data_IF_409871260338
#
_entry.id   IF_409871260338
#
_cell.length_a   1.000
_cell.length_b   1.000
_cell.length_c   1.000
_cell.angle_alpha   90.00
_cell.angle_beta   90.00
_cell.angle_gamma   90.00
#
_symmetry.space_group_name_H-M   'P 1'
#
loop_
_entity.id
_entity.type
_entity.pdbx_description
1 polymer ?
#
# COMPACT_ATOMS: atom_id res chain seq x y z
N UNK A 1 15.68 -1.21 11.05
CA UNK A 1 16.96 -1.92 10.73
C UNK A 1 17.71 -0.64 10.74
N UNK A 2 18.87 -0.40 11.35
CA UNK A 2 19.63 0.76 11.16
C UNK A 2 21.46 0.36 10.43
N UNK A 3 21.75 1.18 9.93
CA UNK A 3 23.13 0.97 9.09
C UNK A 3 24.16 2.00 9.86
N UNK A 4 24.73 2.00 10.11
CA UNK A 4 25.58 2.70 10.91
C UNK A 4 27.40 2.43 10.96
N UNK A 5 28.16 2.86 11.16
CA UNK A 5 29.69 2.50 11.57
C UNK A 5 29.68 1.63 12.49
N UNK A 6 30.63 0.59 12.95
CA UNK A 6 30.60 -0.34 13.91
C UNK A 6 30.45 0.17 15.35
N UNK A 7 31.20 1.03 15.50
CA UNK A 7 31.10 1.67 16.54
C UNK A 7 30.23 2.02 17.44
N UNK A 8 29.23 2.79 16.56
CA UNK A 8 27.39 3.14 16.34
C UNK A 8 26.88 1.93 16.59
N UNK A 9 27.01 0.68 15.69
CA UNK A 9 26.19 -0.14 15.78
C UNK A 9 26.41 -1.54 17.43
N UNK A 10 28.20 -1.41 17.68
CA UNK A 10 28.21 -1.73 18.96
C UNK A 10 27.48 -1.14 20.03
N UNK A 11 27.20 0.25 20.08
CA UNK A 11 26.60 0.69 21.15
C UNK A 11 24.94 0.41 21.60
N UNK A 12 24.48 0.20 20.01
CA UNK A 12 23.30 -0.49 19.88
C UNK A 12 23.19 -1.84 20.15
N UNK A 13 24.03 -2.44 20.04
CA UNK A 13 24.02 -3.68 20.44
C UNK A 13 24.25 -4.07 21.81
N UNK A 14 24.81 -2.81 22.81
CA UNK A 14 24.59 -3.06 24.08
C UNK A 14 23.26 -2.98 24.93
N UNK A 15 22.56 -2.04 24.71
CA UNK A 15 20.80 -1.60 24.61
C UNK A 15 19.85 -2.48 24.16
N UNK A 16 20.23 -3.05 23.28
CA UNK A 16 18.95 -3.71 22.68
C UNK A 16 18.82 -4.80 23.51
N UNK A 17 17.10 -5.11 23.33
CA UNK A 17 16.77 -6.50 23.54
C UNK A 17 17.50 -7.68 23.04
N UNK A 18 17.63 -8.48 23.84
CA UNK A 18 18.69 -9.96 23.36
C UNK A 18 17.58 -10.68 22.58
N UNK A 19 16.45 -11.01 22.53
CA UNK A 19 15.67 -11.80 21.89
C UNK A 19 14.32 -11.15 20.98
N UNK A 20 14.48 -9.88 20.16
CA UNK A 20 13.99 -8.77 19.83
C UNK A 20 13.18 -9.64 18.61
N UNK A 21 13.48 -10.42 18.27
CA UNK A 21 12.83 -11.34 17.19
C UNK A 21 12.68 -13.02 17.49
N UNK A 22 11.38 -13.05 17.67
CA UNK A 22 11.52 -14.71 17.51
C UNK A 22 11.46 -15.65 16.66
N UNK A 23 11.74 -17.18 17.35
CA UNK A 23 12.56 -17.76 16.37
C UNK A 23 11.27 -18.60 15.15
N UNK A 24 10.16 -18.56 15.26
CA UNK A 24 9.22 -18.43 14.21
C UNK A 24 9.53 -17.44 13.29
N UNK A 25 9.50 -16.39 13.57
CA UNK A 25 9.75 -14.96 12.29
C UNK A 25 10.96 -15.58 11.61
N UNK A 26 12.58 -15.63 12.63
CA UNK A 26 13.45 -16.02 12.07
C UNK A 26 13.29 -17.09 10.71
N UNK A 27 12.56 -18.47 11.24
CA UNK A 27 12.38 -19.14 10.30
C UNK A 27 12.00 -19.23 8.95
N UNK A 28 10.66 -18.40 9.18
CA UNK A 28 9.75 -17.94 8.03
C UNK A 28 10.46 -17.20 7.51
N UNK A 29 11.27 -16.05 7.66
CA UNK A 29 12.24 -15.08 6.99
C UNK A 29 13.56 -16.02 6.13
N UNK A 30 13.93 -17.00 6.86
CA UNK A 30 15.20 -17.75 6.33
C UNK A 30 14.23 -18.42 4.76
N UNK A 31 12.89 -18.63 4.78
CA UNK A 31 12.47 -19.66 3.79
C UNK A 31 11.99 -18.56 2.89
N UNK A 32 11.43 -17.34 3.18
CA UNK A 32 10.80 -16.01 2.19
C UNK A 32 12.73 -15.74 1.52
N UNK A 33 13.40 -15.35 2.49
CA UNK A 33 14.87 -15.13 1.31
C UNK A 33 14.98 -16.25 0.86
N UNK A 34 15.47 -17.74 0.95
CA UNK A 34 15.45 -18.83 -0.35
C UNK A 34 14.28 -18.99 -1.27
N UNK A 35 13.55 -18.20 -1.12
CA UNK A 35 13.13 -18.15 -2.00
C UNK A 35 12.64 -16.60 -2.64
N UNK A 36 13.07 -16.04 -3.13
CA UNK A 36 13.53 -15.00 -3.48
C UNK A 36 12.83 -14.99 -5.07
N UNK A 37 13.13 -15.69 -6.24
CA UNK A 37 12.41 -15.56 -7.42
C UNK A 37 10.97 -15.48 -7.10
N UNK A 38 10.14 -15.90 -6.32
CA UNK A 38 8.59 -15.72 -5.92
C UNK A 38 8.05 -14.32 -5.44
N UNK A 39 9.14 -13.82 -4.98
CA UNK A 39 8.83 -12.41 -4.21
C UNK A 39 8.96 -11.31 -5.65
N UNK A 40 10.78 -11.75 -6.45
CA UNK A 40 10.80 -10.83 -7.50
C UNK A 40 9.38 -11.11 -8.26
N UNK A 41 8.61 -12.57 -8.82
CA UNK A 41 7.94 -11.99 -9.44
C UNK A 41 6.67 -11.81 -8.62
N UNK A 42 6.20 -11.84 -7.94
CA UNK A 42 4.79 -10.72 -7.01
C UNK A 42 5.34 -9.33 -7.20
N UNK A 43 6.59 -8.79 -6.55
CA UNK A 43 7.19 -7.43 -6.91
C UNK A 43 6.54 -6.77 -8.68
N UNK A 44 7.00 -8.22 -9.75
CA UNK A 44 6.79 -7.45 -11.14
C UNK A 44 4.97 -7.20 -11.34
N UNK A 45 4.41 -8.05 -10.86
CA UNK A 45 2.67 -8.40 -10.84
C UNK A 45 2.39 -6.96 -9.87
N UNK A 46 2.63 -6.65 -8.72
CA UNK A 46 1.99 -5.50 -8.25
C UNK A 46 2.76 -4.42 -9.58
N UNK A 47 4.04 -3.62 -9.70
CA UNK A 47 4.30 -3.06 -10.51
C UNK A 47 3.18 -2.61 -11.62
N UNK A 48 3.42 -3.91 -12.39
CA UNK A 48 2.15 -3.86 -13.77
C UNK A 48 1.13 -3.66 -13.09
N UNK A 49 0.50 -4.10 -12.15
CA UNK A 49 -0.79 -3.96 -11.89
C UNK A 49 -1.09 -2.61 -10.77
N UNK A 50 -0.28 -1.75 -10.54
CA UNK A 50 0.14 0.18 -9.99
C UNK A 50 -0.22 0.53 -11.48
N UNK A 51 0.74 0.45 -12.22
CA UNK A 51 0.56 1.44 -13.57
C UNK A 51 -1.16 1.36 -13.92
N UNK A 52 -1.48 0.12 -14.06
CA UNK A 52 -3.41 -0.10 -14.82
C UNK A 52 -4.09 0.33 -13.59
N UNK A 53 -4.12 0.36 -12.45
CA UNK A 53 -4.96 1.02 -11.63
C UNK A 53 -4.77 2.36 -11.15
N UNK A 54 -3.11 2.67 -11.20
CA UNK A 54 -3.69 4.25 -11.52
C UNK A 54 -3.89 5.17 -12.60
N UNK A 55 -3.67 4.56 -13.33
CA UNK A 55 -4.47 4.85 -15.03
C UNK A 55 -6.20 5.01 -14.79
N UNK A 56 -6.51 4.08 -14.49
CA UNK A 56 -7.89 3.82 -14.92
C UNK A 56 -8.29 4.25 -13.36
N UNK A 57 -7.69 4.63 -12.43
CA UNK A 57 -8.56 5.29 -11.55
C UNK A 57 -8.50 7.52 -11.96
N UNK A 58 -7.19 7.61 -12.23
CA UNK A 58 -7.17 8.44 -12.94
C UNK A 58 -8.52 9.39 -13.79
N UNK A 59 -8.85 8.85 -14.72
CA UNK A 59 -9.76 8.80 -15.53
C UNK A 59 -11.41 9.03 -14.98
N UNK A 60 -11.79 8.78 -13.90
CA UNK A 60 -12.91 9.40 -13.00
C UNK A 60 -13.00 10.22 -13.00
N UNK A 61 -14.50 10.60 -13.14
CA UNK A 61 -14.88 11.96 -13.25
C UNK A 61 -15.08 12.49 -11.83
N UNK A 62 -14.78 12.00 -10.75
CA UNK A 62 -14.87 12.62 -9.98
C UNK A 62 -13.75 12.35 -8.59
N UNK A 63 -12.01 11.79 -9.67
CA UNK A 63 -10.79 11.71 -9.13
C UNK A 63 -10.10 13.48 -9.83
N UNK A 64 -9.69 14.15 -8.38
CA UNK A 64 -9.48 14.75 -8.92
C UNK A 64 -7.47 14.76 -9.16
N UNK A 65 -6.74 13.80 -8.63
CA UNK A 65 -5.53 13.63 -8.87
C UNK A 65 -4.99 12.63 -8.30
N UNK A 66 -3.87 11.94 -9.05
CA UNK A 66 -3.70 10.55 -8.70
C UNK A 66 -2.12 10.97 -8.57
N UNK A 67 -1.47 10.83 -7.04
CA UNK A 67 0.12 11.18 -6.82
C UNK A 67 1.02 10.02 -7.68
N UNK A 68 2.52 10.45 -8.01
CA UNK A 68 3.04 9.94 -8.38
C UNK A 68 3.39 8.52 -6.74
N UNK A 69 4.27 7.46 -6.98
CA UNK A 69 4.63 6.57 -6.06
C UNK A 69 5.36 5.30 -6.32
N UNK A 70 6.22 5.06 -5.52
CA UNK A 70 6.76 3.28 -5.73
C UNK A 70 6.85 2.81 -5.00
N UNK A 71 5.86 2.84 -4.64
CA UNK A 71 5.11 1.76 -3.02
C UNK A 71 4.03 0.73 -3.86
N UNK A 72 3.59 -0.14 -3.19
CA UNK A 72 2.60 -0.93 -3.39
C UNK A 72 0.98 0.02 -2.63
N UNK A 73 1.36 1.35 -2.89
CA UNK A 73 -0.08 1.73 -3.03
C UNK A 73 0.14 3.45 -3.49
N UNK A 74 -0.92 3.94 -3.87
CA UNK A 74 -0.95 5.28 -4.04
C UNK A 74 -1.70 5.94 -3.07
N UNK A 75 -1.88 7.22 -3.53
CA UNK A 75 -2.62 8.34 -3.00
C UNK A 75 -3.53 9.01 -4.24
N UNK A 76 -4.70 9.24 -4.09
CA UNK A 76 -5.65 9.94 -4.88
C UNK A 76 -6.25 10.77 -4.38
N UNK A 77 -6.37 11.86 -4.75
CA UNK A 77 -7.53 13.06 -4.14
C UNK A 77 -8.86 13.01 -5.46
N UNK A 78 -10.08 13.02 -4.13
CA UNK A 78 -11.30 13.37 -5.05
C UNK A 78 -11.99 14.59 -4.59
N UNK A 79 -13.18 14.87 -4.87
CA UNK A 79 -13.73 15.66 -4.41
C UNK A 79 -14.99 15.53 -2.93
N UNK A 80 -14.84 13.91 -2.69
CA UNK A 80 -15.51 13.55 -1.47
C UNK A 80 -15.40 12.49 -1.25
N UNK A 81 -13.76 12.52 -0.52
CA UNK A 81 -13.23 11.42 -0.32
C UNK A 81 -14.13 10.30 0.77
N UNK A 82 -14.41 11.30 1.58
CA UNK A 82 -15.59 10.79 3.11
C UNK A 82 -16.85 9.68 2.40
N UNK A 83 -17.00 10.49 1.38
CA UNK A 83 -18.67 9.82 0.55
C UNK A 83 -17.98 8.68 -0.36
N UNK A 84 -16.84 8.54 -0.77
CA UNK A 84 -16.40 7.59 -1.31
C UNK A 84 -15.77 6.71 -0.67
N UNK A 85 -15.18 7.05 0.32
CA UNK A 85 -14.90 5.61 1.45
C UNK A 85 -16.36 4.86 2.15
N UNK A 86 -17.44 5.70 2.30
CA UNK A 86 -18.46 5.18 3.14
C UNK A 86 -19.11 4.16 2.05
N UNK A 87 -19.37 4.54 0.65
CA UNK A 87 -19.51 3.83 -0.53
C UNK A 87 -19.04 2.84 -0.62
N UNK A 88 -17.60 2.83 -0.94
CA UNK A 88 -16.79 1.54 -0.93
C UNK A 88 -16.57 0.43 0.02
N UNK A 89 -16.52 1.24 1.09
CA UNK A 89 -16.92 0.11 2.46
C UNK A 89 -18.19 -0.82 2.28
N UNK A 90 -19.66 0.00 2.02
CA UNK A 90 -20.34 -0.88 2.22
C UNK A 90 -20.47 -2.07 0.64
N UNK A 91 -19.55 -1.63 -0.21
CA UNK A 91 -19.74 -2.43 -1.38
C UNK A 91 -18.45 -3.61 -0.99
N UNK A 92 -17.96 -3.88 0.12
CA UNK A 92 -17.12 -4.82 0.82
C UNK A 92 -15.71 -4.10 0.62
N UNK A 93 -15.55 -3.07 0.07
CA UNK A 93 -13.61 -2.93 -0.27
C UNK A 93 -13.53 -1.68 0.39
N UNK A 94 -12.45 -2.04 1.04
CA UNK A 94 -11.96 -0.90 2.25
C UNK A 94 -10.58 -0.33 1.63
N UNK A 95 -10.69 0.69 1.55
CA UNK A 95 -9.49 1.64 1.49
C UNK A 95 -8.69 2.55 2.47
N UNK A 96 -8.22 3.18 2.58
CA UNK A 96 -7.97 4.24 4.22
C UNK A 96 -8.18 5.99 3.81
N UNK A 97 -9.08 6.31 4.18
CA UNK A 97 -9.63 7.27 4.18
C UNK A 97 -7.91 8.27 4.78
N UNK A 98 -7.48 9.25 4.15
CA UNK A 98 -6.46 9.96 4.90
C UNK A 98 -6.87 11.47 5.13
N UNK A 99 -7.92 11.98 4.60
CA UNK A 99 -8.66 13.42 4.63
C UNK A 99 -8.27 13.88 5.97
N UNK A 100 -8.11 13.55 7.20
CA UNK A 100 -7.53 14.21 8.51
C UNK A 100 -6.03 14.63 8.46
N UNK A 101 -5.45 13.50 7.51
CA UNK A 101 -3.99 13.68 7.89
C UNK A 101 -3.44 15.07 7.05
N UNK A 102 -2.06 15.91 7.42
CA UNK A 102 -2.00 17.05 6.96
C UNK A 102 -1.65 17.43 5.72
N UNK A 103 -2.20 18.12 5.04
CA UNK A 103 -1.44 18.15 3.12
C UNK A 103 -2.53 16.77 2.30
N UNK A 104 -3.64 15.94 3.00
CA UNK A 104 -4.15 15.26 2.11
C UNK A 104 -5.84 15.32 2.58
N UNK A 105 -6.01 16.24 2.27
CA UNK A 105 -7.40 16.34 2.14
C UNK A 105 -8.05 16.10 1.03
N UNK A 106 -9.13 15.18 1.02
CA UNK A 106 -10.09 14.61 0.31
C UNK A 106 -9.17 13.77 -0.48
N UNK A 107 -8.23 12.78 0.36
CA UNK A 107 -7.58 11.72 -0.24
C UNK A 107 -7.98 10.64 0.34
N UNK A 108 -7.63 9.22 -0.76
CA UNK A 108 -7.58 8.24 0.23
C UNK A 108 -6.21 6.89 -0.48
N UNK A 109 -5.70 6.27 0.60
CA UNK A 109 -4.45 5.56 0.06
C UNK A 109 -5.11 4.36 -0.47
N UNK A 110 -4.89 3.83 -1.53
CA UNK A 110 -5.49 2.47 -2.60
C UNK A 110 -4.44 1.80 -2.01
N UNK A 111 -4.23 0.47 -1.71
CA UNK A 111 -3.35 -0.58 -1.88
C UNK A 111 -3.22 -1.00 -3.32
N UNK A 112 -2.28 -1.64 -3.90
CA UNK A 112 -2.23 -2.21 -5.33
C UNK A 112 -2.45 -3.45 -5.01
N UNK A 113 -3.99 -4.24 -5.15
CA UNK A 113 -4.06 -5.49 -4.79
C UNK A 113 -3.65 -7.05 -5.95
N UNK A 114 -4.24 -8.36 -5.93
CA UNK A 114 -4.38 -8.89 -6.58
C UNK A 114 -5.40 -8.22 -7.87
N UNK A 115 -5.03 -8.74 -9.47
CA UNK A 115 -6.02 -8.35 -10.38
C UNK A 115 -7.33 -8.39 -10.33
N UNK A 116 -7.56 -9.19 -9.62
CA UNK A 116 -9.12 -9.81 -9.24
C UNK A 116 -9.30 -8.42 -8.06
N UNK A 117 -8.40 -8.56 -6.65
CA UNK A 117 -9.24 -7.21 -5.72
C UNK A 117 -9.35 -5.99 -6.34
N UNK A 118 -8.06 -5.62 -7.56
CA UNK A 118 -8.03 -4.30 -8.32
C UNK A 118 -9.17 -4.45 -9.47
N UNK A 119 -10.00 -5.29 -9.81
CA UNK A 119 -11.10 -5.41 -10.37
C UNK A 119 -12.67 -5.10 -9.98
N UNK A 120 -12.29 -5.34 -8.68
CA UNK A 120 -13.22 -5.27 -7.47
C UNK A 120 -13.93 -4.09 -7.54
N UNK A 121 -12.61 -2.90 -6.59
CA UNK A 121 -11.94 -2.21 -6.54
C UNK A 121 -12.84 -1.10 -7.77
N UNK A 122 -12.23 -1.47 -9.28
CA UNK A 122 -12.55 -1.08 -9.96
C UNK A 122 -14.06 -0.42 -10.92
N UNK A 123 -14.47 -2.04 -10.34
CA UNK A 123 -16.21 -1.91 -10.60
C UNK A 123 -17.02 -1.22 -9.91
N UNK A 124 -16.70 -1.27 -8.63
CA UNK A 124 -17.12 -0.19 -7.13
C UNK A 124 -17.64 1.03 -7.61
N UNK A 125 -15.90 1.43 -7.73
CA UNK A 125 -15.68 2.74 -8.38
C UNK A 125 -16.47 3.85 -9.53
N UNK A 126 -16.85 2.77 -10.65
CA UNK A 126 -17.12 3.23 -11.44
C UNK A 126 -18.74 3.30 -11.64
N UNK A 127 -19.42 2.17 -10.47
CA UNK A 127 -20.76 2.58 -10.13
C UNK A 127 -21.03 3.46 -9.22
N UNK A 128 -19.94 4.24 -8.56
CA UNK A 128 -20.24 5.26 -7.38
C UNK A 128 -21.12 6.71 -8.61
N UNK A 129 -22.29 7.12 -7.82
CA UNK A 129 -22.74 7.93 -8.22
C UNK A 129 -22.01 9.44 -7.38
N UNK A 130 -21.67 10.57 -7.47
CA UNK A 130 -21.35 11.64 -7.11
C UNK A 130 -21.61 12.48 -7.05
#
# INVERSE_FOLDING_TARGET
>A
MAFASKEIISYFNKVKYPYNINILTLQEADKMLSGRYEVDKWVSIILEERVCLTNAVSILPYCEKVYPTDSNFFLAKFDDATKLYNYLVNCGVIVRNRSSVKLCGNCLRITVGSQSENSLLLSAMRKYKH
#
